data_IF_572903016359
#
_entry.id   IF_572903016359
#
_cell.length_a   1.000
_cell.length_b   1.000
_cell.length_c   1.000
_cell.angle_alpha   90.00
_cell.angle_beta   90.00
_cell.angle_gamma   90.00
#
_symmetry.space_group_name_H-M   'P 1'
#
loop_
_entity.id
_entity.type
_entity.pdbx_description
1 polymer ?
#
# COMPACT_ATOMS: atom_id res chain seq x y z
N UNK A 1 35.95 -10.73 -57.27
CA UNK A 1 35.14 -10.18 -56.70
C UNK A 1 35.13 -10.11 -55.03
N UNK A 2 35.13 -9.14 -54.40
CA UNK A 2 35.46 -8.93 -52.88
C UNK A 2 33.97 -8.67 -52.24
N UNK A 3 33.65 -9.52 -51.51
CA UNK A 3 32.60 -9.52 -50.57
C UNK A 3 32.87 -8.83 -49.47
N UNK A 4 31.81 -7.57 -49.67
CA UNK A 4 32.17 -6.59 -48.36
C UNK A 4 31.41 -7.71 -47.19
N UNK A 5 32.04 -7.46 -45.81
CA UNK A 5 31.16 -7.86 -44.83
C UNK A 5 30.81 -6.73 -44.32
N UNK A 6 29.36 -6.23 -44.27
CA UNK A 6 28.61 -4.96 -43.12
C UNK A 6 28.33 -5.20 -42.06
N UNK A 7 28.90 -4.80 -41.03
CA UNK A 7 29.33 -4.87 -39.87
C UNK A 7 27.44 -4.97 -39.42
N UNK A 8 27.11 -6.09 -38.93
CA UNK A 8 25.88 -6.09 -37.73
C UNK A 8 25.79 -4.72 -36.53
N UNK A 9 25.09 -3.88 -36.77
CA UNK A 9 25.29 -3.13 -35.76
C UNK A 9 24.26 -3.74 -34.82
N UNK A 10 24.95 -4.04 -33.33
CA UNK A 10 24.28 -3.86 -32.05
C UNK A 10 23.18 -3.39 -31.70
N UNK A 11 22.30 -3.49 -31.96
CA UNK A 11 21.41 -2.29 -30.97
C UNK A 11 21.15 -3.08 -29.74
N UNK A 12 22.01 -1.82 -29.01
CA UNK A 12 21.97 -1.72 -27.31
C UNK A 12 20.41 -1.55 -27.31
N UNK A 13 19.58 -2.63 -26.54
CA UNK A 13 18.45 -1.68 -26.18
C UNK A 13 18.44 -1.33 -24.79
N UNK A 14 18.67 -0.01 -24.49
CA UNK A 14 18.57 0.53 -23.19
C UNK A 14 17.36 -0.06 -22.50
N UNK A 15 17.90 -0.17 -21.91
CA UNK A 15 16.94 -0.17 -20.50
C UNK A 15 15.68 0.93 -20.23
N UNK A 16 14.46 0.12 -20.58
CA UNK A 16 13.30 1.34 -20.28
C UNK A 16 13.52 1.80 -19.13
N UNK A 17 14.05 3.25 -19.08
CA UNK A 17 13.79 4.57 -17.70
C UNK A 17 12.55 4.42 -16.95
N UNK A 18 12.00 3.18 -16.52
CA UNK A 18 10.98 3.53 -15.57
C UNK A 18 10.69 4.38 -14.17
N UNK A 19 10.07 5.45 -14.13
CA UNK A 19 9.91 5.95 -13.30
C UNK A 19 10.47 5.93 -12.02
N UNK A 20 10.49 6.49 -10.87
CA UNK A 20 11.13 6.21 -9.79
C UNK A 20 9.53 5.40 -8.89
N UNK A 21 10.17 3.95 -8.33
CA UNK A 21 8.50 4.06 -7.39
C UNK A 21 8.04 5.18 -6.19
N UNK A 22 6.82 4.73 -6.33
CA UNK A 22 6.63 6.13 -4.86
C UNK A 22 6.94 5.08 -3.41
N UNK A 23 6.76 5.55 -2.28
CA UNK A 23 7.35 5.21 -1.17
C UNK A 23 5.75 5.54 -0.22
N UNK A 24 5.60 4.52 0.16
CA UNK A 24 3.89 4.50 0.81
C UNK A 24 4.16 4.10 2.11
N UNK A 25 4.08 5.06 3.09
CA UNK A 25 4.20 5.06 4.65
C UNK A 25 3.32 4.28 5.40
N UNK A 26 3.41 2.86 5.51
CA UNK A 26 2.42 1.92 5.62
C UNK A 26 1.91 2.27 7.01
N UNK A 27 0.84 2.44 7.59
CA UNK A 27 0.06 2.52 8.50
C UNK A 27 0.49 3.98 9.37
N UNK A 28 1.07 4.98 8.18
CA UNK A 28 2.03 6.18 8.24
C UNK A 28 3.25 6.01 8.47
N UNK A 29 4.10 6.63 9.09
CA UNK A 29 5.72 6.43 9.33
C UNK A 29 5.74 5.31 10.37
N UNK A 30 5.43 4.17 10.78
CA UNK A 30 4.95 3.58 11.88
C UNK A 30 6.35 2.81 12.24
N UNK A 31 7.15 3.33 11.36
CA UNK A 31 9.11 2.44 12.00
C UNK A 31 9.39 3.71 13.14
N UNK A 32 8.84 4.70 13.02
CA UNK A 32 9.05 5.79 13.92
C UNK A 32 7.49 6.74 14.86
N UNK A 33 6.50 6.21 14.21
CA UNK A 33 6.07 6.63 15.45
C UNK A 33 4.44 5.50 15.36
N UNK A 34 3.56 5.69 16.58
CA UNK A 34 2.61 4.42 16.86
C UNK A 34 2.04 4.62 15.31
N UNK A 35 1.59 2.99 15.06
CA UNK A 35 1.06 2.56 13.04
C UNK A 35 -0.33 2.80 13.39
N UNK A 36 -1.13 3.11 12.65
CA UNK A 36 -2.33 3.55 12.40
C UNK A 36 -2.78 5.09 13.30
N UNK A 37 -1.87 5.79 13.55
CA UNK A 37 -2.28 7.19 14.67
C UNK A 37 -2.09 8.51 13.41
N UNK A 38 -2.66 9.78 13.94
CA UNK A 38 -2.32 11.16 13.57
C UNK A 38 -1.35 11.56 13.86
N UNK A 39 -0.53 11.00 14.74
CA UNK A 39 1.09 11.50 14.98
C UNK A 39 1.89 10.73 13.40
N UNK A 40 1.28 9.25 13.18
CA UNK A 40 2.08 8.53 12.18
C UNK A 40 1.98 9.52 10.57
N UNK A 41 0.45 9.62 10.61
CA UNK A 41 0.15 10.15 9.40
C UNK A 41 1.31 11.64 9.12
N UNK A 42 1.03 12.71 10.04
CA UNK A 42 1.22 13.83 9.97
C UNK A 42 3.33 13.82 9.45
N UNK A 43 3.53 13.04 10.23
CA UNK A 43 5.09 12.41 10.43
C UNK A 43 5.65 11.61 9.10
N UNK A 44 4.71 11.22 8.35
CA UNK A 44 4.84 10.95 7.03
C UNK A 44 4.73 11.91 5.89
N UNK A 45 3.75 12.96 6.04
CA UNK A 45 3.62 14.41 5.86
C UNK A 45 5.17 15.47 5.74
N UNK A 46 5.36 14.92 6.88
CA UNK A 46 6.96 15.96 7.40
C UNK A 46 8.26 15.28 6.29
N UNK A 47 8.03 13.78 6.84
CA UNK A 47 9.35 12.89 5.74
C UNK A 47 8.92 12.99 4.38
N UNK A 48 8.07 13.74 3.68
CA UNK A 48 7.61 13.81 2.23
C UNK A 48 7.32 12.34 1.57
N UNK A 49 6.21 11.83 2.53
CA UNK A 49 5.91 10.36 1.95
C UNK A 49 5.42 10.35 0.77
N UNK A 50 5.16 9.24 -0.52
CA UNK A 50 4.37 10.12 -1.55
C UNK A 50 2.98 9.56 -1.17
N UNK A 51 2.83 8.83 -0.20
CA UNK A 51 1.52 8.37 0.01
C UNK A 51 1.39 7.71 1.73
N UNK A 52 0.04 7.25 2.31
CA UNK A 52 -0.04 6.66 3.58
C UNK A 52 -0.91 5.99 2.87
N UNK A 53 -0.68 4.94 3.67
CA UNK A 53 -1.80 3.57 3.99
C UNK A 53 -1.90 3.68 4.69
N UNK A 54 -3.38 3.22 5.42
CA UNK A 54 -4.18 2.78 6.47
C UNK A 54 -5.45 1.45 6.56
N UNK A 55 -5.29 0.89 7.29
CA UNK A 55 -6.04 -0.03 7.74
C UNK A 55 -7.65 0.23 8.56
N UNK A 56 -8.44 -0.06 7.96
CA UNK A 56 -9.87 0.49 7.75
C UNK A 56 -10.77 -0.65 8.19
N UNK A 57 -11.65 -0.35 9.34
CA UNK A 57 -12.67 -1.15 9.91
C UNK A 57 -13.95 -0.45 9.93
N UNK A 58 -14.89 -0.95 9.97
CA UNK A 58 -16.24 -1.04 10.71
C UNK A 58 -17.34 -1.07 12.05
N UNK A 59 -17.33 0.19 12.45
CA UNK A 59 -17.65 -0.54 14.21
C UNK A 59 -19.15 -0.65 13.98
N UNK A 60 -19.58 -1.35 15.36
CA UNK A 60 -20.65 -1.67 15.88
C UNK A 60 -21.71 -0.27 15.16
N UNK A 61 -21.75 0.82 15.73
CA UNK A 61 -22.54 1.93 15.05
C UNK A 61 -21.88 2.73 13.63
N UNK A 62 -21.62 1.82 13.07
CA UNK A 62 -21.72 1.82 11.54
C UNK A 62 -20.47 3.46 11.44
N UNK A 63 -19.46 3.65 11.89
CA UNK A 63 -18.26 4.37 11.90
C UNK A 63 -16.93 4.21 11.64
N UNK A 64 -16.00 4.62 10.81
CA UNK A 64 -14.92 4.07 10.31
C UNK A 64 -14.23 4.76 11.04
N UNK A 65 -12.99 3.38 11.59
CA UNK A 65 -12.11 3.83 12.27
C UNK A 65 -10.91 3.16 11.83
N UNK A 66 -10.04 3.38 12.28
CA UNK A 66 -8.47 2.93 11.53
C UNK A 66 -7.85 2.12 12.49
N UNK A 67 -7.20 0.95 11.95
CA UNK A 67 -6.78 0.14 13.33
C UNK A 67 -6.39 -1.50 12.50
N UNK A 68 -5.09 -1.75 12.39
CA UNK A 68 -5.05 -2.93 11.73
C UNK A 68 -5.83 -4.35 12.10
N UNK A 69 -5.92 -4.34 13.61
CA UNK A 69 -6.21 -5.88 14.23
C UNK A 69 -7.61 -5.64 14.46
N UNK A 70 -8.24 -6.89 13.98
CA UNK A 70 -9.62 -6.73 14.37
C UNK A 70 -10.35 -6.64 15.84
N UNK A 71 -9.24 -6.46 16.41
CA UNK A 71 -9.25 -6.17 18.37
C UNK A 71 -8.14 -4.68 18.31
N UNK A 72 -8.44 -4.24 19.79
CA UNK A 72 -7.03 -3.26 20.13
C UNK A 72 -6.16 -3.46 20.73
N UNK A 73 -6.00 -4.94 20.96
CA UNK A 73 -5.47 -5.31 22.37
C UNK A 73 -3.85 -5.14 21.71
N UNK A 74 -3.32 -5.47 20.57
CA UNK A 74 -2.17 -5.41 20.16
C UNK A 74 -0.99 -4.03 20.59
N UNK A 75 -1.92 -2.70 20.00
CA UNK A 75 -1.80 -1.31 20.39
C UNK A 75 -2.11 -0.64 21.69
N UNK A 76 -2.91 -1.00 22.42
CA UNK A 76 -3.60 -0.53 23.79
C UNK A 76 -3.86 -0.74 24.99
N UNK A 77 -3.26 -2.35 24.67
CA UNK A 77 -3.42 -3.03 26.31
C UNK A 77 -4.51 -3.56 26.31
N UNK A 78 -6.02 -2.60 25.42
CA UNK A 78 -7.33 -3.31 26.15
C UNK A 78 -7.88 -3.83 24.80
N UNK A 79 -8.65 -5.07 25.11
CA UNK A 79 -9.23 -5.95 24.01
C UNK A 79 -10.58 -5.78 24.08
N UNK A 80 -10.65 -4.55 22.70
CA UNK A 80 -11.93 -4.67 22.87
C UNK A 80 -12.29 -5.13 21.30
N UNK A 81 -13.27 -5.87 20.35
CA UNK A 81 -13.14 -6.28 18.93
C UNK A 81 -14.30 -4.87 18.60
N UNK A 82 -13.22 -4.60 17.30
CA UNK A 82 -13.82 -3.10 16.49
C UNK A 82 -15.03 -3.69 16.11
N UNK A 83 -15.94 -4.22 15.71
CA UNK A 83 -17.14 -4.92 14.98
C UNK A 83 -18.27 -4.75 15.90
N UNK A 84 -17.53 -5.17 16.90
CA UNK A 84 -18.67 -5.34 18.36
C UNK A 84 -18.73 -4.23 19.55
N UNK A 85 -17.71 -3.01 19.02
CA UNK A 85 -17.57 -1.83 20.16
C UNK A 85 -18.18 -0.30 18.84
N UNK A 86 -18.56 0.60 19.74
CA UNK A 86 -19.01 1.83 19.39
C UNK A 86 -17.65 2.10 19.14
N UNK A 87 -17.43 3.72 17.79
CA UNK A 87 -16.71 4.40 18.13
C UNK A 87 -16.27 5.25 19.39
N UNK A 88 -17.25 5.66 20.11
CA UNK A 88 -16.94 6.51 21.45
C UNK A 88 -16.40 5.61 22.30
N UNK A 89 -16.27 4.14 22.10
CA UNK A 89 -15.72 2.91 23.28
C UNK A 89 -13.94 3.07 23.02
N UNK A 90 -13.74 3.10 21.29
CA UNK A 90 -12.99 3.12 20.97
C UNK A 90 -11.61 4.13 21.20
N UNK A 91 -12.63 4.98 21.08
CA UNK A 91 -11.59 6.71 21.23
C UNK A 91 -10.99 7.08 22.78
N UNK A 92 -11.61 6.20 23.33
CA UNK A 92 -11.00 6.18 24.89
C UNK A 92 -9.51 5.67 25.36
N UNK A 93 -9.08 4.65 24.18
CA UNK A 93 -8.27 3.94 24.44
C UNK A 93 -6.67 4.97 23.74
N UNK A 94 -5.78 4.60 24.61
CA UNK A 94 -4.52 5.02 23.93
C UNK A 94 -3.82 4.23 23.08
N UNK A 95 -3.74 4.64 21.84
CA UNK A 95 -2.95 3.99 20.24
C UNK A 95 -1.73 4.18 20.58
N UNK A 96 -0.82 5.22 21.44
CA UNK A 96 0.19 6.04 21.30
C UNK A 96 1.44 5.21 21.90
N UNK A 97 0.71 4.59 23.35
CA UNK A 97 1.97 4.37 24.11
C UNK A 97 2.67 3.74 24.25
N UNK A 98 1.86 2.03 23.40
CA UNK A 98 2.86 1.12 23.02
C UNK A 98 3.95 1.24 22.51
N UNK A 99 4.34 2.31 21.47
CA UNK A 99 5.29 3.39 20.65
C UNK A 99 6.10 3.85 21.52
N UNK A 100 5.93 4.81 22.63
CA UNK A 100 6.69 5.02 23.46
C UNK A 100 5.64 6.68 24.16
N UNK A 101 6.58 6.99 25.39
CA UNK A 101 5.55 7.66 26.59
C UNK A 101 4.94 9.03 25.49
N UNK A 102 6.16 9.64 24.50
CA UNK A 102 6.05 10.78 23.57
C UNK A 102 4.47 10.81 22.75
N UNK A 103 4.37 9.40 22.96
CA UNK A 103 2.95 9.33 22.18
C UNK A 103 1.29 9.16 22.90
N UNK A 104 2.03 8.77 24.34
CA UNK A 104 0.57 8.73 24.94
C UNK A 104 -0.46 9.73 24.57
N UNK A 105 -1.39 9.08 24.71
CA UNK A 105 -2.87 9.89 24.29
C UNK A 105 -3.21 10.07 23.04
N UNK A 106 -2.46 9.22 21.82
CA UNK A 106 -3.02 9.38 20.80
C UNK A 106 -4.25 8.13 20.73
N UNK A 107 -5.20 8.38 20.12
CA UNK A 107 -6.35 7.74 19.87
C UNK A 107 -6.42 7.16 18.65
N UNK A 108 -7.53 6.14 18.62
CA UNK A 108 -7.58 5.09 16.85
C UNK A 108 -7.97 6.13 16.77
N UNK A 109 -8.07 6.74 15.05
CA UNK A 109 -8.41 7.94 14.56
C UNK A 109 -9.66 7.55 13.57
N UNK A 110 -10.20 8.33 13.25
CA UNK A 110 -11.40 7.90 12.30
C UNK A 110 -11.01 8.43 10.85
N UNK A 111 -11.41 7.63 9.51
CA UNK A 111 -10.82 8.08 8.39
C UNK A 111 -10.93 9.55 8.19
N UNK A 112 -12.05 10.11 8.58
CA UNK A 112 -12.47 11.82 7.98
C UNK A 112 -10.98 12.40 8.48
N UNK A 113 -10.77 12.14 9.93
CA UNK A 113 -9.61 12.80 10.51
C UNK A 113 -7.98 12.29 9.79
N UNK A 114 -7.91 11.42 9.45
CA UNK A 114 -6.93 11.05 8.27
C UNK A 114 -6.57 12.01 7.33
N UNK A 115 -8.03 12.08 6.72
CA UNK A 115 -8.08 12.45 5.28
C UNK A 115 -7.88 13.83 5.40
N UNK A 116 -8.00 14.53 7.00
CA UNK A 116 -7.44 15.56 7.32
C UNK A 116 -6.36 16.46 7.28
N UNK A 117 -5.45 15.44 7.13
CA UNK A 117 -3.79 15.43 7.84
C UNK A 117 -3.05 14.71 6.36
N UNK A 118 -3.84 14.46 5.62
CA UNK A 118 -2.90 14.42 4.51
C UNK A 118 -2.80 15.78 3.58
N UNK A 119 -1.41 15.34 3.06
CA UNK A 119 -0.63 16.77 2.18
C UNK A 119 -1.47 17.05 1.05
N UNK A 120 -1.54 18.00 -0.27
CA UNK A 120 -2.01 17.81 -1.18
C UNK A 120 -1.73 16.55 -2.21
N UNK A 121 -0.54 16.35 -2.13
CA UNK A 121 0.22 15.50 -3.28
C UNK A 121 0.48 14.18 -2.56
N UNK A 122 -0.01 13.80 -1.33
CA UNK A 122 -0.07 12.51 -0.97
C UNK A 122 -1.21 11.54 -1.65
N UNK A 123 -0.60 10.38 -1.84
CA UNK A 123 -1.76 9.55 -2.05
C UNK A 123 -2.49 8.85 -0.54
N UNK A 124 -3.49 7.88 -1.02
CA UNK A 124 -4.21 7.54 0.57
C UNK A 124 -4.60 6.09 -0.03
N UNK A 125 -3.72 4.79 0.23
CA UNK A 125 -4.18 3.63 0.37
C UNK A 125 -5.30 3.44 1.60
N UNK A 126 -6.00 2.46 1.51
CA UNK A 126 -7.13 2.59 2.63
C UNK A 126 -7.39 0.67 2.13
N UNK A 127 -6.51 0.20 3.12
CA UNK A 127 -7.01 -0.74 3.06
C UNK A 127 -8.54 -1.67 4.02
N UNK A 128 -9.23 -2.18 3.07
CA UNK A 128 -10.84 -2.90 3.59
C UNK A 128 -10.31 -4.42 4.66
N UNK A 129 -10.12 -4.04 5.50
CA UNK A 129 -9.82 -5.35 6.59
C UNK A 129 -10.73 -6.62 6.25
N UNK A 130 -12.22 -6.59 6.09
CA UNK A 130 -13.30 -7.20 6.15
C UNK A 130 -13.94 -7.20 4.79
N UNK A 131 -14.68 -9.29 4.71
CA UNK A 131 -15.29 -8.84 3.72
C UNK A 131 -16.65 -8.47 3.93
N UNK A 132 -17.00 -6.89 4.38
CA UNK A 132 -17.94 -6.29 4.71
C UNK A 132 -18.16 -5.42 3.44
N UNK A 133 -19.56 -5.89 2.65
CA UNK A 133 -19.78 -5.02 2.01
C UNK A 133 -20.74 -3.57 2.11
N UNK A 134 -20.84 -3.19 3.78
CA UNK A 134 -21.42 -2.40 4.35
C UNK A 134 -20.77 -1.20 4.94
N UNK A 135 -19.28 -1.29 4.56
CA UNK A 135 -18.01 -0.58 4.62
C UNK A 135 -18.29 0.25 3.47
N UNK A 136 -18.56 0.43 2.54
CA UNK A 136 -18.44 0.57 0.97
C UNK A 136 -19.65 2.37 0.86
N UNK A 137 -20.76 2.27 1.29
CA UNK A 137 -21.76 3.07 1.64
C UNK A 137 -20.76 4.42 2.38
N UNK A 138 -20.58 4.03 3.43
CA UNK A 138 -19.95 4.49 4.70
C UNK A 138 -18.35 5.43 4.06
N UNK A 139 -17.83 4.48 3.68
CA UNK A 139 -16.69 4.95 3.44
C UNK A 139 -16.56 6.29 1.72
N UNK A 140 -17.65 5.84 0.92
CA UNK A 140 -17.70 6.75 -0.23
C UNK A 140 -18.26 8.04 0.46
N UNK A 141 -19.40 7.77 1.33
CA UNK A 141 -19.44 9.41 1.90
C UNK A 141 -18.83 10.32 2.83
N UNK A 142 -18.19 9.65 3.45
CA UNK A 142 -16.63 10.04 3.94
C UNK A 142 -15.39 10.85 2.79
N UNK A 143 -15.49 10.01 1.95
CA UNK A 143 -14.42 10.29 1.17
C UNK A 143 -14.83 11.69 0.09
N UNK A 144 -16.59 11.51 -0.28
CA UNK A 144 -17.35 13.04 -0.71
C UNK A 144 -17.07 14.02 0.28
N UNK A 145 -17.52 13.95 1.63
CA UNK A 145 -17.20 15.07 2.59
C UNK A 145 -15.53 15.55 2.84
N UNK A 146 -15.07 14.71 2.20
CA UNK A 146 -13.12 14.91 2.26
C UNK A 146 -12.89 15.99 0.88
N UNK A 147 -12.03 16.63 1.12
CA UNK A 147 -11.45 17.29 -0.18
C UNK A 147 -10.45 16.70 -0.75
N UNK A 148 -9.89 15.17 -0.73
CA UNK A 148 -9.05 14.76 -1.43
C UNK A 148 -10.09 14.17 -2.52
N UNK A 149 -9.14 14.41 -3.42
CA UNK A 149 -9.94 13.84 -4.90
C UNK A 149 -9.65 12.38 -5.03
N UNK A 150 -11.44 11.93 -5.63
CA UNK A 150 -10.74 10.16 -5.68
C UNK A 150 -9.62 9.67 -6.10
N UNK A 151 -9.32 10.33 -7.32
CA UNK A 151 -8.40 9.95 -8.05
C UNK A 151 -6.70 9.51 -7.33
N UNK A 152 -7.35 10.09 -6.17
CA UNK A 152 -5.69 10.15 -5.14
C UNK A 152 -6.14 9.20 -4.27
N UNK A 153 -7.20 8.16 -4.14
CA UNK A 153 -7.85 7.33 -3.37
C UNK A 153 -7.08 5.84 -3.78
N UNK A 154 -6.70 5.21 -3.47
CA UNK A 154 -6.18 3.65 -3.86
C UNK A 154 -7.17 2.34 -2.48
N UNK A 155 -7.89 1.80 -2.92
CA UNK A 155 -8.25 0.79 -2.36
C UNK A 155 -7.72 -0.31 -2.76
N UNK A 156 -7.31 -0.86 -0.90
CA UNK A 156 -6.97 -2.20 -1.29
C UNK A 156 -7.32 -2.96 -0.21
N UNK A 157 -7.28 -4.51 -0.89
CA UNK A 157 -8.14 -5.17 0.11
C UNK A 157 -7.70 -7.22 -0.38
N UNK A 158 -7.60 -7.79 0.91
CA UNK A 158 -7.57 -9.32 0.37
C UNK A 158 -8.41 -9.71 0.20
N UNK A 159 -9.94 -9.11 0.17
CA UNK A 159 -11.41 -9.61 -0.52
C UNK A 159 -11.14 -9.39 -1.63
N UNK A 160 -11.30 -9.80 -2.62
CA UNK A 160 -11.55 -9.94 -3.88
C UNK A 160 -13.02 -9.20 -4.70
N UNK A 161 -14.08 -10.14 -3.93
CA UNK A 161 -15.72 -9.58 -3.50
C UNK A 161 -15.77 -8.52 -3.43
N UNK A 162 -15.14 -7.62 -2.34
CA UNK A 162 -15.48 -6.12 -1.92
C UNK A 162 -14.55 -5.37 -2.93
N UNK A 163 -13.23 -5.65 -3.03
CA UNK A 163 -12.60 -5.22 -4.75
C UNK A 163 -13.43 -4.64 -5.43
N UNK A 164 -13.94 -5.83 -6.21
CA UNK A 164 -15.10 -5.86 -7.09
C UNK A 164 -16.35 -4.72 -6.96
N UNK A 165 -17.05 -4.62 -5.93
CA UNK A 165 -17.94 -3.88 -5.26
C UNK A 165 -17.25 -2.72 -5.14
N UNK A 166 -16.50 -2.56 -4.57
CA UNK A 166 -15.39 -1.02 -4.37
C UNK A 166 -15.46 -0.09 -5.77
N UNK A 167 -14.86 -1.34 -6.86
CA UNK A 167 -14.64 -0.56 -8.52
C UNK A 167 -15.70 0.02 -8.73
N UNK A 168 -16.48 -1.06 -8.58
CA UNK A 168 -18.27 -0.44 -9.08
C UNK A 168 -18.82 0.63 -9.34
N UNK A 169 -19.06 1.06 -7.39
CA UNK A 169 -19.23 1.78 -6.93
C UNK A 169 -18.28 3.16 -6.66
N UNK A 170 -17.49 3.07 -7.00
CA UNK A 170 -16.32 4.25 -6.79
C UNK A 170 -15.01 4.16 -7.77
N UNK A 171 -16.11 4.24 -9.13
CA UNK A 171 -15.24 4.01 -10.58
C UNK A 171 -13.50 4.72 -10.48
N UNK A 172 -13.76 6.11 -9.59
CA UNK A 172 -12.70 7.38 -9.91
C UNK A 172 -11.24 6.65 -8.56
N UNK A 173 -11.78 5.39 -7.80
CA UNK A 173 -10.53 5.31 -7.43
C UNK A 173 -9.85 4.21 -8.03
N UNK A 174 -8.55 4.06 -8.08
CA UNK A 174 -7.83 2.55 -8.07
C UNK A 174 -7.86 1.75 -7.36
N UNK A 175 -8.04 0.71 -7.43
CA UNK A 175 -8.27 -0.24 -6.76
C UNK A 175 -6.75 -1.59 -6.81
N UNK A 176 -6.27 -1.69 -6.09
CA UNK A 176 -5.26 -3.15 -5.66
C UNK A 176 -5.49 -4.58 -5.56
N UNK A 177 -5.40 -5.34 -5.71
CA UNK A 177 -5.60 -6.67 -5.22
C UNK A 177 -4.55 -7.24 -4.71
N UNK A 178 -4.61 -7.14 -3.08
CA UNK A 178 -3.44 -7.48 -2.27
C UNK A 178 -3.45 -8.96 -2.19
N UNK A 179 -2.30 -9.06 -2.29
CA UNK A 179 -2.02 -10.99 -2.39
C UNK A 179 -0.64 -11.42 -1.60
N UNK A 180 -0.74 -11.94 -0.97
CA UNK A 180 0.58 -12.83 0.12
C UNK A 180 1.38 -13.74 -1.07
N UNK A 181 2.69 -14.02 -1.35
CA UNK A 181 3.56 -14.15 -2.11
C UNK A 181 3.83 -15.95 -1.29
N UNK A 182 3.30 -17.36 -1.34
CA UNK A 182 4.18 -18.47 -1.11
C UNK A 182 5.35 -18.45 -1.93
N UNK A 183 6.11 -19.53 -1.78
CA UNK A 183 6.97 -20.50 -2.31
C UNK A 183 6.62 -21.60 -3.04
N UNK A 184 6.66 -21.67 -4.24
CA UNK A 184 6.48 -23.63 -4.86
C UNK A 184 7.93 -23.99 -4.50
N UNK A 185 7.72 -25.26 -3.63
CA UNK A 185 8.52 -26.22 -2.98
C UNK A 185 9.41 -26.32 -4.46
N UNK A 186 9.08 -27.00 -5.65
CA UNK A 186 9.40 -27.36 -6.32
C UNK A 186 10.44 -26.63 -7.47
N UNK A 187 9.90 -25.38 -7.69
CA UNK A 187 10.70 -24.43 -8.60
C UNK A 187 11.41 -23.10 -7.82
N UNK A 188 11.42 -23.08 -6.50
CA UNK A 188 11.71 -22.31 -5.88
C UNK A 188 10.58 -20.83 -5.95
N UNK A 189 9.95 -20.47 -7.24
CA UNK A 189 9.24 -19.52 -7.79
C UNK A 189 8.23 -19.24 -6.24
N UNK A 190 7.95 -17.41 -6.78
CA UNK A 190 6.23 -16.98 -6.22
C UNK A 190 5.52 -18.21 -6.51
N UNK A 191 4.40 -17.94 -5.76
CA UNK A 191 3.00 -18.97 -5.54
C UNK A 191 2.01 -17.68 -4.94
N UNK A 192 0.70 -17.38 -5.83
CA UNK A 192 0.66 -18.05 -6.94
C UNK A 192 1.21 -17.41 -8.42
N UNK A 193 1.04 -18.05 -9.43
CA UNK A 193 2.06 -17.27 -10.39
C UNK A 193 1.44 -16.18 -10.95
N UNK A 194 2.33 -15.39 -12.25
CA UNK A 194 1.93 -14.15 -12.40
C UNK A 194 0.89 -14.49 -13.22
N UNK A 195 0.54 -15.26 -14.32
CA UNK A 195 -0.77 -15.80 -15.08
C UNK A 195 -1.92 -16.04 -14.07
N UNK A 196 -1.69 -17.14 -12.70
CA UNK A 196 -3.11 -16.72 -12.18
C UNK A 196 -3.26 -15.30 -11.11
N UNK A 197 -2.19 -14.83 -10.73
CA UNK A 197 -1.97 -13.07 -10.19
C UNK A 197 -2.73 -12.45 -11.46
N UNK A 198 -2.95 -12.40 -12.63
CA UNK A 198 -3.14 -11.68 -13.43
C UNK A 198 -4.63 -12.06 -13.54
N UNK A 199 -5.35 -13.64 -13.81
CA UNK A 199 -6.11 -13.78 -14.04
C UNK A 199 -7.10 -13.70 -13.12
N UNK A 200 -6.92 -13.41 -11.51
CA UNK A 200 -7.53 -13.23 -10.58
C UNK A 200 -8.03 -11.56 -10.69
N UNK A 201 -6.67 -10.91 -10.63
CA UNK A 201 -6.59 -9.11 -10.42
C UNK A 201 -7.93 -8.35 -11.72
N UNK A 202 -7.77 -9.09 -13.12
CA UNK A 202 -8.75 -8.99 -14.40
C UNK A 202 -10.27 -9.69 -13.54
N UNK A 203 -10.47 -10.36 -13.20
CA UNK A 203 -11.85 -11.19 -12.66
C UNK A 203 -12.40 -10.25 -12.21
N UNK A 204 -11.71 -9.51 -11.38
CA UNK A 204 -12.47 -8.24 -10.66
C UNK A 204 -12.64 -6.57 -10.76
N UNK A 205 -11.60 -6.53 -12.39
CA UNK A 205 -11.82 -5.74 -12.41
C UNK A 205 -10.51 -4.39 -12.22
N UNK A 206 -9.47 -5.26 -11.13
CA UNK A 206 -8.16 -4.08 -10.43
C UNK A 206 -7.81 -3.83 -11.03
N UNK A 207 -7.08 -2.24 -11.03
CA UNK A 207 -6.37 -1.33 -11.59
C UNK A 207 -4.79 -2.44 -11.79
N UNK A 208 -4.13 -2.57 -10.77
CA UNK A 208 -2.76 -3.38 -10.61
C UNK A 208 -3.13 -4.55 -8.96
N UNK A 209 -1.64 -4.92 -9.02
CA UNK A 209 -1.66 -6.13 -7.99
C UNK A 209 -0.92 -5.14 -6.88
N UNK A 210 -1.15 -5.60 -5.67
CA UNK A 210 -0.38 -5.33 -4.12
C UNK A 210 0.86 -6.56 -3.60
N UNK A 211 1.50 -6.75 -4.08
CA UNK A 211 2.08 -8.13 -3.64
C UNK A 211 3.08 -8.12 -2.22
N UNK A 212 2.64 -8.73 -1.19
CA UNK A 212 4.11 -9.14 -0.35
C UNK A 212 5.61 -9.46 -1.12
N UNK A 213 6.55 -9.20 -0.29
CA UNK A 213 7.52 -9.03 -0.81
C UNK A 213 7.72 -10.79 -0.81
N UNK A 214 9.11 -10.78 -1.71
CA UNK A 214 9.55 -12.25 -1.95
C UNK A 214 11.54 -12.44 -2.61
N UNK A 215 11.88 -13.25 -2.22
CA UNK A 215 13.19 -13.16 -2.66
C UNK A 215 13.21 -13.25 -4.09
N UNK A 216 12.32 -14.22 -4.33
CA UNK A 216 12.54 -14.40 -5.95
C UNK A 216 11.79 -13.65 -6.94
N UNK A 217 11.36 -12.69 -6.43
CA UNK A 217 10.86 -11.68 -7.38
C UNK A 217 11.66 -10.47 -8.16
N UNK A 218 11.34 -11.26 -9.72
CA UNK A 218 12.35 -10.95 -10.61
C UNK A 218 11.77 -10.27 -11.71
N UNK A 219 12.40 -9.61 -12.99
CA UNK A 219 12.10 -9.21 -13.81
C UNK A 219 11.16 -9.86 -14.80
N UNK A 220 10.91 -10.83 -14.88
CA UNK A 220 10.06 -11.77 -15.52
C UNK A 220 8.74 -11.51 -14.58
N UNK A 221 8.65 -12.05 -13.87
CA UNK A 221 7.31 -11.38 -13.08
C UNK A 221 6.84 -10.36 -12.94
N UNK A 222 7.53 -9.44 -13.24
CA UNK A 222 7.47 -7.75 -13.21
C UNK A 222 6.69 -7.72 -14.69
N UNK A 223 7.38 -7.73 -15.51
CA UNK A 223 7.11 -7.67 -16.86
C UNK A 223 5.81 -8.70 -17.18
N UNK A 224 5.57 -9.62 -17.13
CA UNK A 224 4.50 -10.17 -17.11
C UNK A 224 3.22 -9.63 -16.57
N UNK A 225 3.39 -9.02 -15.68
CA UNK A 225 2.30 -8.63 -14.79
C UNK A 225 2.06 -7.27 -15.51
N UNK A 226 2.74 -6.50 -16.30
CA UNK A 226 2.99 -5.17 -16.69
C UNK A 226 2.10 -5.36 -17.81
N UNK A 227 2.58 -6.73 -18.89
CA UNK A 227 2.04 -7.01 -20.05
C UNK A 227 0.62 -7.44 -19.67
N UNK A 228 0.28 -7.43 -18.87
CA UNK A 228 -1.05 -8.02 -17.95
C UNK A 228 -2.03 -6.53 -18.40
N UNK A 229 -1.61 -5.40 -18.16
CA UNK A 229 -1.82 -3.84 -18.26
C UNK A 229 -2.21 -3.62 -17.14
N UNK A 230 -1.29 -4.31 -15.59
CA UNK A 230 -1.54 -4.32 -14.37
C UNK A 230 -0.52 -3.34 -13.91
N UNK A 231 -1.03 -2.22 -12.28
CA UNK A 231 0.14 -1.48 -11.87
C UNK A 231 0.31 -2.72 -10.88
N UNK A 232 2.27 -2.70 -10.33
CA UNK A 232 2.63 -3.64 -10.05
C UNK A 232 3.45 -2.79 -8.09
N UNK A 233 2.54 -2.85 -6.85
CA UNK A 233 2.72 -2.28 -6.09
C UNK A 233 3.37 -3.57 -5.19
N UNK A 234 4.71 -3.32 -3.80
CA UNK A 234 5.06 -4.00 -3.42
C UNK A 234 5.05 -3.64 -1.75
N UNK A 235 4.97 -4.81 -0.72
CA UNK A 235 4.96 -4.65 0.87
C UNK A 235 5.23 -5.73 1.14
N UNK A 236 5.73 -5.57 2.98
CA UNK A 236 5.85 -4.01 3.28
C UNK A 236 8.30 -4.28 3.29
N UNK A 237 8.78 -3.04 3.14
CA UNK A 237 10.55 -3.54 2.68
C UNK A 237 10.42 -2.22 3.08
N UNK A 238 11.18 -2.98 4.25
CA UNK A 238 12.18 -1.39 5.35
C UNK A 238 13.09 -1.63 4.70
N UNK A 239 14.50 -2.71 4.19
CA UNK A 239 15.60 -2.69 3.57
C UNK A 239 15.80 -1.54 2.76
N UNK A 240 16.87 -0.50 2.38
CA UNK A 240 16.87 0.05 1.70
C UNK A 240 17.75 -0.83 0.21
N UNK A 241 18.46 -1.92 0.50
CA UNK A 241 19.02 -2.61 -0.59
C UNK A 241 17.85 -3.53 -0.88
N UNK A 242 16.78 -4.01 -0.87
CA UNK A 242 15.40 -4.46 -1.04
C UNK A 242 14.38 -3.44 -1.90
N UNK A 243 14.43 -2.25 -1.52
CA UNK A 243 13.51 -1.37 -1.96
C UNK A 243 14.45 -0.54 -3.55
N UNK A 244 15.94 -0.69 -3.70
CA UNK A 244 16.39 -0.56 -4.66
C UNK A 244 16.64 -1.70 -5.73
N UNK A 245 16.44 -2.81 -5.26
CA UNK A 245 16.17 -3.90 -6.14
C UNK A 245 14.65 -3.89 -7.03
N UNK A 246 13.76 -3.69 -5.74
CA UNK A 246 12.38 -3.29 -5.98
C UNK A 246 12.32 -2.40 -7.58
N UNK A 247 13.07 -0.96 -6.89
CA UNK A 247 12.88 -0.18 -8.05
C UNK A 247 13.79 -0.27 -9.03
N UNK A 248 14.29 -1.05 -9.33
CA UNK A 248 15.43 -1.50 -10.54
C UNK A 248 14.97 -2.62 -11.10
N UNK A 249 13.53 -3.36 -10.44
CA UNK A 249 13.05 -4.19 -11.15
C UNK A 249 11.37 -3.21 -11.74
N UNK A 250 11.30 -1.73 -11.35
CA UNK A 250 9.82 -1.11 -12.37
C UNK A 250 9.03 -1.37 -11.42
N UNK A 251 8.72 -1.35 -10.03
CA UNK A 251 7.64 -1.20 -9.40
C UNK A 251 6.84 -0.02 -9.39
N UNK A 252 5.21 0.18 -8.94
CA UNK A 252 5.17 1.17 -9.25
C UNK A 252 5.00 1.90 -7.88
N UNK A 253 5.01 0.95 -7.00
CA UNK A 253 5.12 1.92 -5.13
C UNK A 253 5.77 0.50 -4.14
N UNK A 254 6.32 1.20 -3.25
CA UNK A 254 6.75 0.77 -2.03
C UNK A 254 6.27 0.92 -0.75
N UNK A 255 5.63 0.16 -0.53
CA UNK A 255 4.87 0.70 0.84
C UNK A 255 5.76 0.29 2.10
N UNK A 256 6.04 1.09 2.88
CA UNK A 256 7.16 0.94 3.94
C UNK A 256 6.89 1.09 5.37
N UNK A 257 7.30 1.21 6.46
CA UNK A 257 7.79 1.85 7.83
C UNK A 257 8.96 2.92 7.86
N UNK A 258 9.46 2.83 6.92
CA UNK A 258 10.69 3.99 7.12
C UNK A 258 10.39 4.75 5.95
N UNK A 259 9.36 5.68 5.38
CA UNK A 259 9.57 6.18 4.24
C UNK A 259 10.70 7.33 3.91
N UNK A 260 10.90 8.24 4.59
CA UNK A 260 12.17 8.77 4.27
C UNK A 260 13.66 8.42 4.17
N UNK A 261 13.62 6.91 5.62
CA UNK A 261 15.09 6.44 5.26
C UNK A 261 15.16 5.87 3.67
N UNK A 262 14.24 4.87 3.25
CA UNK A 262 14.32 4.73 1.73
C UNK A 262 14.36 5.77 0.43
N UNK A 263 13.96 7.03 0.89
CA UNK A 263 14.11 7.91 -0.33
C UNK A 263 15.05 8.51 -0.45
N UNK A 264 16.06 8.85 0.91
CA UNK A 264 16.91 9.15 1.01
C UNK A 264 17.88 8.58 0.70
N UNK A 265 18.01 7.08 0.52
CA UNK A 265 18.56 6.20 -0.29
C UNK A 265 18.55 6.13 -1.60
N UNK A 266 17.84 6.19 -1.98
CA UNK A 266 17.47 6.21 -3.58
C UNK A 266 17.87 7.54 -3.99
N UNK A 267 17.93 8.41 -3.34
CA UNK A 267 18.16 10.33 -3.61
C UNK A 267 20.02 9.99 -3.63
N UNK A 268 20.45 9.07 -2.82
CA UNK A 268 22.26 9.18 -2.69
C UNK A 268 22.27 8.30 -4.20
N UNK A 269 21.98 7.06 -4.68
CA UNK A 269 22.51 6.53 -5.73
C UNK A 269 22.11 7.28 -7.09
N UNK A 270 21.21 8.35 -7.02
CA UNK A 270 21.30 8.78 -8.51
C UNK A 270 21.88 10.09 -8.11
N UNK A 271 23.26 10.46 -7.30
CA UNK A 271 23.70 11.54 -7.46
C UNK A 271 25.24 11.07 -7.42
N UNK A 272 25.27 9.48 -7.40
CA UNK A 272 27.02 8.61 -7.80
C UNK A 272 27.85 8.81 -6.67
N UNK A 273 27.08 9.19 -4.92
CA UNK A 273 27.74 9.53 -4.08
C UNK A 273 27.73 8.07 -3.22
#
# INVERSE_FOLDING_TARGET
MKLGFLPLAAVMLLPALHAAPLYIAHRGSSGEAPENTLAAFKLAGRQLADGVECDLHRTRDNRLVICHDPNTKRTTGVDLKISESNLAELRRLDAGKFKGEEFKGEALPQLSELLRVVTPEQLVYIELKEDDPLILPLLKEELKKSQVPMERIRLISFHPSLLKLAKEQMPGCKTYYLRGLGTDRATGRPTPSAEELIRLARAINADGLDLCRHPKFDAELVKAIRDGGLELHVWTVDSPMEALRYAALGVDSITTNYPKRLKDSAGRQGRGE
#
